data_IF_894173475090
#
_entry.id   IF_894173475090
#
_cell.length_a   1.000
_cell.length_b   1.000
_cell.length_c   1.000
_cell.angle_alpha   90.00
_cell.angle_beta   90.00
_cell.angle_gamma   90.00
#
_symmetry.space_group_name_H-M   'P 1'
#
loop_
_entity.id
_entity.type
_entity.pdbx_description
1 polymer ?
#
# COMPACT_ATOMS: atom_id res chain seq x y z
N UNK A 1 -26.38 21.97 48.01
CA UNK A 1 -26.48 21.32 46.65
C UNK A 1 -27.66 20.56 46.14
N UNK A 2 -28.43 21.45 45.26
CA UNK A 2 -29.38 21.05 45.03
C UNK A 2 -29.48 19.31 43.93
N UNK A 3 -30.34 19.06 44.21
CA UNK A 3 -30.40 17.19 44.24
C UNK A 3 -30.62 17.36 42.67
N UNK A 4 -29.99 16.69 41.95
CA UNK A 4 -29.81 16.11 40.75
C UNK A 4 -31.10 15.14 40.34
N UNK A 5 -31.71 14.71 41.27
CA UNK A 5 -32.27 13.91 41.31
C UNK A 5 -33.95 14.15 40.91
N UNK A 6 -33.93 15.62 41.54
CA UNK A 6 -35.45 16.09 41.20
C UNK A 6 -35.80 16.08 39.78
N UNK A 7 -34.89 16.49 38.76
CA UNK A 7 -34.93 16.95 37.32
C UNK A 7 -34.86 15.32 36.77
N UNK A 8 -34.57 14.47 36.86
CA UNK A 8 -34.09 12.98 35.86
C UNK A 8 -35.75 12.51 35.63
N UNK A 9 -36.14 12.46 34.30
CA UNK A 9 -37.20 11.45 33.90
C UNK A 9 -36.96 10.38 34.57
N UNK A 10 -38.63 9.99 34.65
CA UNK A 10 -39.12 8.76 35.60
C UNK A 10 -38.40 7.59 34.58
N UNK A 11 -38.08 7.41 33.96
CA UNK A 11 -37.68 6.28 32.72
C UNK A 11 -36.34 5.74 33.46
N UNK A 12 -35.37 7.11 33.39
CA UNK A 12 -33.87 7.14 34.02
C UNK A 12 -33.68 5.94 35.58
N UNK A 13 -34.55 7.07 36.11
CA UNK A 13 -35.00 5.78 37.64
C UNK A 13 -34.87 4.69 37.75
N UNK A 14 -35.58 4.39 36.41
CA UNK A 14 -35.92 2.62 36.41
C UNK A 14 -34.84 1.90 35.92
N UNK A 15 -33.78 2.65 35.32
CA UNK A 15 -32.07 1.60 34.72
C UNK A 15 -31.52 1.88 35.92
N UNK A 16 -31.49 0.60 36.63
CA UNK A 16 -31.14 0.13 37.83
C UNK A 16 -29.75 0.00 37.51
N UNK A 17 -28.71 -0.77 38.70
CA UNK A 17 -27.47 0.18 38.32
C UNK A 17 -27.46 -1.89 37.58
N UNK A 18 -27.72 -2.63 37.38
CA UNK A 18 -27.76 -4.21 36.52
C UNK A 18 -27.41 -3.43 34.97
N UNK A 19 -28.65 -2.48 34.70
CA UNK A 19 -28.70 -2.02 33.20
C UNK A 19 -27.47 -1.32 32.99
N UNK A 20 -27.21 -0.68 33.70
CA UNK A 20 -25.65 0.48 32.97
C UNK A 20 -24.18 -0.79 33.45
N UNK A 21 -24.43 -1.45 34.28
CA UNK A 21 -23.17 -2.82 33.92
C UNK A 21 -23.28 -3.42 32.92
N UNK A 22 -24.79 -3.97 32.52
CA UNK A 22 -25.09 -4.85 31.36
C UNK A 22 -24.58 -3.88 29.84
N UNK A 23 -24.71 -2.69 29.67
CA UNK A 23 -24.92 -1.50 28.71
C UNK A 23 -22.76 -1.67 28.47
N UNK A 24 -22.75 -1.42 29.56
CA UNK A 24 -21.38 -1.44 30.09
C UNK A 24 -20.13 -2.57 29.10
N UNK A 25 -20.67 -3.25 29.67
CA UNK A 25 -20.27 -5.10 29.29
C UNK A 25 -20.54 -5.21 27.50
N UNK A 26 -21.44 -4.76 27.15
CA UNK A 26 -21.81 -4.73 25.93
C UNK A 26 -21.03 -3.74 25.16
N UNK A 27 -20.59 -2.79 25.49
CA UNK A 27 -19.30 -2.25 25.14
C UNK A 27 -18.18 -2.33 25.11
N UNK A 28 -18.02 -2.92 26.38
CA UNK A 28 -16.48 -3.83 25.69
C UNK A 28 -16.26 -4.81 25.29
N UNK A 29 -17.68 -6.23 25.17
CA UNK A 29 -17.27 -6.95 23.88
C UNK A 29 -17.60 -6.47 22.66
N UNK A 30 -18.38 -5.33 22.20
CA UNK A 30 -18.23 -4.84 21.06
C UNK A 30 -17.47 -4.01 20.56
N UNK A 31 -16.14 -3.46 21.61
CA UNK A 31 -15.24 -2.47 21.11
C UNK A 31 -14.11 -3.91 20.91
N UNK A 32 -13.47 -4.60 21.82
CA UNK A 32 -13.15 -5.85 21.93
C UNK A 32 -13.43 -7.08 20.29
N UNK A 33 -14.59 -7.05 20.24
CA UNK A 33 -14.62 -7.87 18.69
C UNK A 33 -14.75 -6.84 18.25
N UNK A 34 -14.72 -5.77 17.60
CA UNK A 34 -14.62 -4.93 16.39
C UNK A 34 -13.24 -4.64 16.09
N UNK A 35 -12.34 -4.54 17.00
CA UNK A 35 -11.13 -4.51 17.14
C UNK A 35 -10.55 -5.97 16.71
N UNK A 36 -10.70 -6.86 17.52
CA UNK A 36 -10.73 -8.36 16.90
C UNK A 36 -10.51 -8.72 15.33
N UNK A 37 -12.10 -8.09 14.73
CA UNK A 37 -12.33 -8.55 13.47
C UNK A 37 -11.63 -7.47 12.67
N UNK A 38 -11.17 -6.37 12.79
CA UNK A 38 -10.46 -5.66 11.84
C UNK A 38 -8.88 -6.28 12.05
N UNK A 39 -8.25 -7.03 13.40
CA UNK A 39 -6.76 -7.38 13.27
C UNK A 39 -7.18 -8.81 11.97
N UNK A 40 -8.22 -9.75 12.47
CA UNK A 40 -8.55 -10.71 11.82
C UNK A 40 -8.45 -10.78 10.55
N UNK A 41 -8.87 -9.36 10.23
CA UNK A 41 -8.81 -9.05 8.65
C UNK A 41 -7.70 -8.42 8.05
N UNK A 42 -6.72 -8.58 8.83
CA UNK A 42 -5.40 -8.03 8.64
C UNK A 42 -4.32 -9.17 8.48
N UNK A 43 -4.60 -10.40 8.49
CA UNK A 43 -4.01 -11.59 8.55
C UNK A 43 -3.98 -11.56 6.52
N UNK A 44 -2.78 -12.24 6.23
CA UNK A 44 -2.24 -12.81 4.99
C UNK A 44 -3.08 -13.54 4.45
N UNK A 45 -3.99 -14.52 5.25
CA UNK A 45 -4.81 -15.78 5.04
C UNK A 45 -6.10 -15.28 5.15
N UNK A 46 -5.95 -14.04 5.11
CA UNK A 46 -7.64 -13.16 4.95
C UNK A 46 -7.49 -13.09 3.46
N UNK A 47 -6.34 -12.14 2.99
CA UNK A 47 -6.51 -11.52 1.90
C UNK A 47 -6.30 -12.74 0.55
N UNK A 48 -5.22 -14.20 0.48
CA UNK A 48 -5.50 -14.87 -0.08
C UNK A 48 -6.33 -15.74 -0.03
N UNK A 49 -7.57 -15.78 1.22
CA UNK A 49 -9.10 -16.50 1.16
C UNK A 49 -9.49 -16.26 -0.08
N UNK A 50 -9.19 -15.19 -1.01
CA UNK A 50 -9.59 -14.84 -2.32
C UNK A 50 -9.20 -15.35 -3.15
N UNK A 51 -9.52 -16.42 -4.67
CA UNK A 51 -8.62 -17.21 -5.31
C UNK A 51 -7.60 -15.89 -6.54
N UNK A 52 -8.72 -14.88 -6.58
CA UNK A 52 -8.31 -13.57 -7.67
C UNK A 52 -6.97 -13.06 -6.96
N UNK A 53 -6.59 -12.90 -5.66
CA UNK A 53 -5.74 -13.11 -4.73
C UNK A 53 -4.53 -13.56 -4.96
N UNK A 54 -4.95 -15.06 -4.25
CA UNK A 54 -3.94 -16.16 -4.43
C UNK A 54 -3.29 -16.44 -5.68
N UNK A 55 -4.00 -16.65 -6.51
CA UNK A 55 -3.89 -16.84 -8.15
C UNK A 55 -3.18 -16.45 -9.06
N UNK A 56 -3.26 -14.80 -8.91
CA UNK A 56 -2.90 -13.61 -9.59
C UNK A 56 -1.40 -13.28 -8.58
N UNK A 57 -1.53 -12.20 -7.36
CA UNK A 57 -0.36 -11.61 -6.85
C UNK A 57 0.29 -12.39 -6.17
N UNK A 58 -0.81 -13.07 -5.34
CA UNK A 58 0.44 -13.85 -4.47
C UNK A 58 1.60 -15.03 -4.56
N UNK A 59 0.89 -15.50 -5.77
CA UNK A 59 1.97 -16.09 -6.50
C UNK A 59 3.18 -15.41 -7.44
N UNK A 60 2.87 -14.04 -7.63
CA UNK A 60 4.33 -13.02 -7.84
C UNK A 60 5.25 -12.47 -7.10
N UNK A 61 4.10 -12.31 -5.67
CA UNK A 61 4.94 -11.97 -4.55
C UNK A 61 5.90 -13.05 -3.95
N UNK A 62 5.61 -14.58 -3.96
CA UNK A 62 6.64 -15.58 -3.28
C UNK A 62 8.04 -15.56 -4.25
N UNK A 63 7.86 -15.17 -5.43
CA UNK A 63 9.01 -15.15 -5.99
C UNK A 63 9.94 -13.38 -5.91
N UNK A 64 9.38 -12.89 -4.99
CA UNK A 64 10.49 -11.77 -4.62
C UNK A 64 10.97 -11.65 -3.18
N UNK A 65 12.16 -10.64 -2.97
CA UNK A 65 12.89 -10.47 -2.05
C UNK A 65 12.05 -10.11 -0.97
N UNK A 66 10.92 -9.30 -0.84
CA UNK A 66 10.04 -9.17 0.14
C UNK A 66 9.58 -11.20 0.81
N UNK A 67 9.23 -11.58 0.34
CA UNK A 67 9.21 -12.91 0.14
C UNK A 67 9.81 -13.79 1.17
N UNK A 68 10.99 -14.10 0.64
CA UNK A 68 12.15 -14.62 0.58
C UNK A 68 13.60 -13.72 0.49
N UNK A 69 14.32 -13.41 1.63
CA UNK A 69 14.81 -13.08 1.75
C UNK A 69 16.86 -13.52 2.42
N UNK A 70 17.59 -12.90 2.60
CA UNK A 70 18.55 -13.42 3.64
C UNK A 70 18.77 -13.10 4.84
N UNK A 71 17.77 -12.03 4.86
CA UNK A 71 17.44 -11.66 6.30
C UNK A 71 16.60 -12.85 6.71
N UNK A 72 15.71 -13.46 6.18
CA UNK A 72 14.60 -13.90 7.03
C UNK A 72 13.23 -12.94 7.65
N UNK A 73 13.79 -11.53 7.17
CA UNK A 73 12.60 -11.00 7.53
C UNK A 73 11.53 -10.62 6.54
N UNK A 74 10.57 -11.27 6.46
CA UNK A 74 9.45 -11.24 5.60
C UNK A 74 8.61 -10.02 5.92
N UNK A 75 7.81 -9.54 4.84
CA UNK A 75 6.43 -8.26 4.56
C UNK A 75 5.51 -9.56 4.34
N UNK A 76 4.51 -9.18 5.25
CA UNK A 76 2.92 -9.74 4.41
C UNK A 76 2.14 -8.72 3.20
N UNK A 77 1.09 -9.30 2.99
CA UNK A 77 0.15 -8.45 2.09
C UNK A 77 -0.83 -7.25 2.95
N UNK A 78 -0.73 -7.00 4.59
CA UNK A 78 -1.05 -5.66 5.34
C UNK A 78 0.09 -5.08 5.45
N UNK A 79 1.51 -5.55 5.54
CA UNK A 79 2.92 -4.37 6.01
C UNK A 79 2.58 -3.54 4.66
N UNK A 80 2.67 -3.73 3.28
CA UNK A 80 2.23 -3.04 2.48
C UNK A 80 1.37 -2.21 2.10
N UNK A 81 -0.05 -3.10 2.25
CA UNK A 81 -1.13 -2.35 1.79
C UNK A 81 -2.12 -2.40 3.01
N UNK A 82 -1.93 -2.10 4.11
CA UNK A 82 -2.66 -2.02 5.43
C UNK A 82 -2.26 -0.68 6.57
N UNK A 83 -2.26 0.67 6.52
CA UNK A 83 -1.72 1.23 7.21
C UNK A 83 -1.85 0.51 8.87
N UNK A 84 -0.60 1.04 9.67
CA UNK A 84 -0.55 0.63 11.45
C UNK A 84 -1.07 1.60 11.95
N UNK A 85 -1.72 2.57 11.74
CA UNK A 85 -1.74 3.71 12.59
C UNK A 85 -3.73 3.65 12.69
N UNK A 86 -4.25 3.96 13.67
CA UNK A 86 -5.73 3.56 13.58
C UNK A 86 -6.39 4.49 12.59
N UNK A 87 -6.46 5.56 12.05
CA UNK A 87 -7.09 6.53 11.62
C UNK A 87 -7.19 6.16 10.19
N UNK A 88 -6.07 5.98 9.52
CA UNK A 88 -5.21 5.66 8.37
C UNK A 88 -5.76 4.43 8.06
N UNK A 89 -5.36 3.46 8.45
CA UNK A 89 -6.19 1.88 8.94
C UNK A 89 -7.87 1.51 8.81
N UNK A 90 -8.35 2.27 9.36
CA UNK A 90 -10.03 2.69 9.42
C UNK A 90 -10.69 3.13 8.09
N UNK A 91 -10.20 4.20 7.42
CA UNK A 91 -10.40 5.02 5.99
C UNK A 91 -9.81 3.65 4.96
N UNK A 92 -8.59 2.99 5.26
CA UNK A 92 -8.32 1.80 4.42
C UNK A 92 -9.00 0.56 4.02
N UNK A 93 -9.90 0.00 5.08
CA UNK A 93 -10.67 -0.83 5.61
C UNK A 93 -12.09 -0.15 5.01
N UNK A 94 -12.67 0.94 5.38
CA UNK A 94 -13.78 1.38 4.41
C UNK A 94 -13.62 1.64 2.53
N UNK A 95 -11.97 1.35 2.43
CA UNK A 95 -11.77 1.54 1.14
C UNK A 95 -12.16 0.14 0.43
N UNK A 96 -11.46 -0.53 1.40
CA UNK A 96 -11.35 -2.34 1.24
C UNK A 96 -13.01 -3.18 0.49
N UNK A 97 -13.97 -2.16 1.37
CA UNK A 97 -15.44 -2.73 0.87
C UNK A 97 -15.68 -2.72 -0.31
N UNK A 98 -15.23 -1.52 -1.25
CA UNK A 98 -15.62 -1.65 -2.25
C UNK A 98 -14.78 -2.86 -3.38
N UNK A 99 -13.54 -3.22 -2.44
CA UNK A 99 -12.58 -4.63 -3.45
C UNK A 99 -13.60 -5.92 -3.06
N UNK A 100 -14.53 -5.59 -1.79
CA UNK A 100 -15.46 -6.46 -1.73
C UNK A 100 -16.35 -7.07 -2.25
N UNK A 101 -17.46 -5.61 -2.38
CA UNK A 101 -18.16 -5.43 -3.46
C UNK A 101 -17.86 -6.31 -4.84
N UNK A 102 -16.67 -5.75 -5.27
CA UNK A 102 -16.37 -6.13 -6.87
C UNK A 102 -16.11 -7.53 -6.62
N UNK A 103 -15.69 -8.26 -5.70
CA UNK A 103 -15.82 -9.66 -5.28
C UNK A 103 -16.74 -10.25 -5.36
N UNK A 104 -18.06 -9.81 -5.31
CA UNK A 104 -19.00 -10.46 -4.85
C UNK A 104 -19.96 -9.89 -6.35
N UNK A 105 -19.54 -9.03 -7.11
CA UNK A 105 -19.94 -8.94 -8.46
C UNK A 105 -18.83 -9.32 -9.79
N UNK A 106 -18.29 -10.21 -9.17
CA UNK A 106 -17.35 -11.04 -9.92
C UNK A 106 -16.73 -10.33 -11.15
N UNK A 107 -16.25 -8.69 -10.60
CA UNK A 107 -15.81 -8.01 -11.95
C UNK A 107 -13.83 -8.37 -12.37
N UNK A 108 -13.60 -9.15 -11.44
CA UNK A 108 -12.24 -9.38 -11.47
C UNK A 108 -12.08 -11.19 -10.96
N UNK A 109 -12.60 -12.26 -11.65
CA UNK A 109 -13.16 -13.41 -10.80
C UNK A 109 -12.16 -14.52 -11.72
N UNK A 110 -11.48 -13.78 -13.17
CA UNK A 110 -10.34 -14.66 -13.67
C UNK A 110 -9.59 -13.84 -14.13
N UNK A 111 -8.14 -14.80 -14.50
CA UNK A 111 -6.99 -14.10 -14.73
C UNK A 111 -7.63 -12.81 -15.68
N UNK A 112 -8.15 -13.51 -16.96
CA UNK A 112 -8.17 -12.46 -18.20
C UNK A 112 -9.08 -10.64 -17.47
N UNK A 113 -9.93 -11.05 -16.66
CA UNK A 113 -10.44 -10.18 -16.42
C UNK A 113 -9.75 -9.03 -15.26
N UNK A 114 -8.87 -10.02 -14.14
CA UNK A 114 -7.72 -9.64 -13.40
C UNK A 114 -6.74 -8.45 -14.13
N UNK A 115 -6.25 -9.10 -15.43
CA UNK A 115 -5.26 -8.66 -16.36
C UNK A 115 -5.22 -7.75 -17.03
N UNK A 116 -7.19 -7.19 -17.50
CA UNK A 116 -7.22 -6.42 -17.90
C UNK A 116 -7.83 -4.55 -17.13
N UNK A 117 -7.80 -5.03 -15.91
CA UNK A 117 -8.07 -3.74 -15.05
C UNK A 117 -6.78 -3.99 -14.23
N UNK A 118 -5.52 -4.87 -14.58
CA UNK A 118 -4.36 -4.24 -13.69
C UNK A 118 -3.39 -3.44 -13.96
N UNK A 119 -3.84 -2.69 -14.93
CA UNK A 119 -2.93 -1.58 -15.31
C UNK A 119 -3.38 0.02 -13.92
N UNK A 120 -5.24 -0.29 -14.24
CA UNK A 120 -5.67 0.28 -13.36
C UNK A 120 -5.85 0.34 -11.32
N UNK A 121 -5.77 -1.13 -11.51
CA UNK A 121 -5.77 -1.65 -9.91
C UNK A 121 -4.18 -0.89 -9.64
N UNK A 122 -3.11 -1.22 -9.93
CA UNK A 122 -2.09 -0.87 -9.83
C UNK A 122 -1.16 0.74 -9.98
N UNK A 123 -1.91 1.49 -10.71
CA UNK A 123 -1.87 2.60 -10.68
C UNK A 123 -3.08 3.73 -9.13
N UNK A 124 -4.33 3.15 -8.35
CA UNK A 124 -5.09 3.45 -7.72
C UNK A 124 -4.42 3.09 -6.56
N UNK A 125 -2.97 1.85 -6.42
CA UNK A 125 -2.46 1.63 -5.09
C UNK A 125 -0.95 2.35 -4.97
N UNK A 126 -0.54 2.77 -6.43
CA UNK A 126 0.61 3.69 -6.36
C UNK A 126 0.37 5.02 -5.80
N UNK A 127 -1.19 5.75 -6.50
CA UNK A 127 -1.06 6.80 -6.04
C UNK A 127 -1.59 6.91 -4.67
N UNK A 128 -1.66 6.12 -3.92
CA UNK A 128 -2.54 5.73 -2.55
C UNK A 128 -0.63 5.79 -1.58
N UNK A 129 0.16 5.17 -2.60
CA UNK A 129 1.44 5.38 -1.80
C UNK A 129 2.22 6.32 -1.46
N UNK A 130 1.80 6.76 -2.75
CA UNK A 130 2.43 8.22 -3.33
C UNK A 130 1.81 9.34 -2.15
N UNK A 131 0.54 9.81 -2.06
CA UNK A 131 -0.15 9.98 -1.47
C UNK A 131 0.41 10.25 0.49
N UNK A 132 0.52 9.14 0.32
CA UNK A 132 1.06 8.65 1.97
C UNK A 132 2.49 8.78 2.28
N UNK A 133 3.92 9.38 1.18
CA UNK A 133 5.10 9.51 1.29
C UNK A 133 5.13 7.78 1.31
N UNK A 134 4.74 7.17 0.90
CA UNK A 134 5.54 5.62 1.23
C UNK A 134 5.84 5.29 2.32
N UNK A 135 4.52 5.74 3.14
CA UNK A 135 4.71 5.18 4.68
C UNK A 135 4.80 3.84 5.04
N UNK A 136 3.92 3.21 4.47
CA UNK A 136 4.07 1.31 4.19
C UNK A 136 5.67 0.98 4.05
N UNK A 137 6.17 1.24 3.42
CA UNK A 137 7.56 1.03 2.95
C UNK A 137 8.56 2.07 4.43
N UNK A 138 8.25 2.87 4.82
CA UNK A 138 9.01 3.95 5.62
C UNK A 138 9.03 3.02 7.22
N UNK A 139 7.58 2.02 7.02
CA UNK A 139 8.17 1.23 9.03
C UNK A 139 8.92 0.22 8.92
N UNK A 140 9.43 -0.25 7.86
CA UNK A 140 10.77 -1.10 7.73
C UNK A 140 11.79 -0.75 7.07
N UNK A 141 12.02 0.15 6.09
CA UNK A 141 13.27 1.05 5.26
C UNK A 141 13.16 2.58 5.88
N UNK A 142 13.60 2.93 7.06
CA UNK A 142 13.68 4.20 7.21
C UNK A 142 14.91 4.66 6.79
N UNK A 143 14.92 5.87 5.87
CA UNK A 143 15.94 6.41 4.75
C UNK A 143 16.98 6.96 5.55
N UNK A 144 16.66 7.80 6.83
CA UNK A 144 17.50 8.42 7.65
C UNK A 144 18.95 7.46 8.61
N UNK A 145 18.58 6.29 8.09
CA UNK A 145 19.55 5.48 8.59
C UNK A 145 19.79 4.38 7.27
N UNK A 146 19.67 4.87 6.42
CA UNK A 146 20.95 3.79 4.95
C UNK A 146 21.84 4.18 4.82
N UNK A 147 22.85 3.34 5.02
CA UNK A 147 24.23 3.81 4.36
C UNK A 147 23.76 4.09 3.17
N UNK A 148 24.09 4.82 2.31
CA UNK A 148 24.41 4.66 0.76
C UNK A 148 25.38 4.09 -0.05
N UNK A 149 26.48 4.55 0.72
CA UNK A 149 27.80 4.12 0.07
C UNK A 149 27.98 2.59 0.17
N UNK A 150 26.90 2.06 1.00
CA UNK A 150 27.22 0.35 0.87
C UNK A 150 25.74 -0.27 -0.35
N UNK A 151 25.04 0.58 -0.80
CA UNK A 151 24.44 0.29 -1.97
C UNK A 151 25.39 0.34 -2.97
N UNK A 152 24.95 -0.33 -4.63
CA UNK A 152 25.61 -0.35 -5.54
C UNK A 152 25.36 0.91 -6.40
N UNK A 153 26.83 0.97 -6.77
CA UNK A 153 26.65 2.63 -7.88
C UNK A 153 25.70 3.54 -7.96
N UNK A 154 24.37 2.84 -8.52
CA UNK A 154 23.40 3.68 -9.16
C UNK A 154 22.49 3.99 -7.47
N UNK A 155 22.12 3.27 -7.08
CA UNK A 155 21.45 3.40 -5.80
C UNK A 155 22.13 4.50 -4.87
N UNK A 156 23.50 4.14 -4.82
CA UNK A 156 24.27 5.52 -3.56
C UNK A 156 24.21 6.90 -4.21
N UNK A 157 23.98 6.68 -5.67
CA UNK A 157 23.64 8.33 -6.30
C UNK A 157 22.34 8.87 -6.22
N UNK A 158 21.04 7.80 -6.45
CA UNK A 158 20.01 8.28 -7.13
C UNK A 158 19.06 8.71 -5.66
N UNK A 159 19.17 8.16 -4.43
CA UNK A 159 18.79 7.69 -3.53
C UNK A 159 18.75 9.36 -2.78
N UNK A 160 20.02 9.71 -2.24
CA UNK A 160 19.92 11.03 -2.01
C UNK A 160 19.19 12.05 -2.63
N UNK A 161 19.61 12.01 -4.00
CA UNK A 161 18.93 13.35 -4.98
C UNK A 161 17.54 12.94 -5.15
N UNK A 162 16.75 12.44 -4.87
CA UNK A 162 15.40 11.81 -4.93
C UNK A 162 14.78 12.08 -3.62
N UNK A 163 15.39 11.87 -2.68
CA UNK A 163 15.00 12.34 -1.12
C UNK A 163 14.95 14.17 -1.09
N UNK A 164 15.94 14.15 -1.52
CA UNK A 164 16.11 16.14 -1.83
C UNK A 164 14.96 16.51 -2.53
N UNK A 165 14.51 16.31 -3.54
CA UNK A 165 13.94 16.33 -4.95
C UNK A 165 11.93 16.14 -4.08
N UNK A 166 12.14 15.28 -3.17
CA UNK A 166 10.65 14.87 -2.30
C UNK A 166 10.26 13.80 -3.46
N UNK A 167 10.99 13.19 -4.06
CA UNK A 167 10.57 11.84 -4.65
C UNK A 167 10.07 10.86 -3.56
N UNK A 168 9.03 9.99 -3.68
CA UNK A 168 8.78 8.96 -3.35
C UNK A 168 9.55 7.70 -3.14
N UNK A 169 9.48 6.56 -2.02
CA UNK A 169 9.98 4.92 -2.84
C UNK A 169 8.83 4.63 -4.24
N UNK A 170 7.93 4.47 -3.75
CA UNK A 170 6.96 4.23 -5.24
C UNK A 170 6.99 5.06 -5.90
N UNK A 171 7.57 6.17 -6.11
CA UNK A 171 8.19 6.80 -7.59
C UNK A 171 8.90 6.07 -8.44
N UNK A 172 9.73 5.29 -8.01
CA UNK A 172 11.01 4.85 -8.58
C UNK A 172 10.96 3.43 -8.44
N UNK A 173 10.44 2.66 -7.20
CA UNK A 173 10.09 1.31 -6.63
C UNK A 173 8.85 0.46 -6.82
N UNK A 174 8.92 0.69 -8.20
CA UNK A 174 7.28 -0.35 -9.10
C UNK A 174 7.66 -1.70 -8.96
N UNK A 175 6.58 -2.15 -9.24
CA UNK A 175 7.01 -3.63 -9.06
C UNK A 175 7.90 -4.88 -8.64
N UNK A 176 8.16 -4.42 -7.19
CA UNK A 176 8.90 -4.76 -6.26
C UNK A 176 8.01 -5.82 -5.41
N UNK A 177 6.53 -5.98 -5.56
CA UNK A 177 6.19 -7.24 -4.78
C UNK A 177 5.16 -8.33 -5.92
N UNK A 178 4.73 -7.20 -7.05
CA UNK A 178 3.82 -7.87 -8.48
C UNK A 178 4.72 -7.37 -9.35
N UNK A 179 4.01 -7.81 -10.62
CA UNK A 179 4.42 -8.06 -11.86
C UNK A 179 4.14 -6.86 -12.21
N UNK A 180 4.92 -5.49 -12.85
CA UNK A 180 4.34 -4.81 -13.47
C UNK A 180 3.27 -4.81 -14.88
N UNK A 181 1.94 -4.09 -14.42
CA UNK A 181 1.00 -3.80 -15.73
C UNK A 181 2.05 -4.30 -17.20
N UNK A 182 1.60 -4.91 -17.76
CA UNK A 182 2.01 -4.94 -19.33
C UNK A 182 1.28 -3.42 -20.03
N UNK A 183 1.99 -2.71 -20.52
CA UNK A 183 2.02 -1.60 -21.34
C UNK A 183 1.12 -2.22 -22.57
N UNK A 184 0.16 -2.15 -22.85
CA UNK A 184 -0.73 -2.06 -24.34
C UNK A 184 0.24 -1.62 -25.63
N UNK A 185 1.03 -2.70 -26.13
CA UNK A 185 1.86 -2.17 -27.19
C UNK A 185 1.53 -1.16 -27.95
N UNK A 186 -0.06 -0.20 -27.92
CA UNK A 186 -0.51 0.82 -28.23
C UNK A 186 0.05 2.04 -27.65
N UNK A 187 0.67 2.17 -26.60
CA UNK A 187 0.65 3.40 -26.01
C UNK A 187 2.26 3.17 -26.13
N UNK A 188 3.08 1.99 -26.04
CA UNK A 188 4.31 1.91 -26.05
C UNK A 188 5.05 2.84 -27.49
N UNK A 189 3.87 2.52 -28.57
CA UNK A 189 4.63 3.04 -29.92
C UNK A 189 4.66 4.31 -29.71
N UNK A 190 3.42 5.33 -28.98
CA UNK A 190 3.74 6.54 -29.18
C UNK A 190 4.63 7.30 -28.22
N UNK A 191 5.25 6.77 -27.26
CA UNK A 191 6.16 6.94 -26.10
C UNK A 191 7.85 6.24 -26.77
N UNK A 192 7.94 5.37 -27.91
CA UNK A 192 9.04 5.13 -28.44
C UNK A 192 9.68 6.42 -29.24
N UNK A 193 8.46 7.19 -30.03
CA UNK A 193 8.74 7.97 -31.17
C UNK A 193 9.20 9.02 -30.28
N UNK A 194 9.17 9.12 -29.39
CA UNK A 194 9.44 10.73 -28.08
C UNK A 194 10.81 10.26 -27.35
N UNK A 195 10.98 8.94 -27.72
CA UNK A 195 12.66 8.98 -26.44
C UNK A 195 13.74 8.90 -27.95
N UNK A 196 13.49 8.19 -29.18
CA UNK A 196 14.18 8.27 -30.57
C UNK A 196 15.04 9.41 -30.72
N UNK A 197 13.93 10.53 -30.63
CA UNK A 197 14.10 12.13 -30.33
C UNK A 197 15.48 12.57 -29.75
N UNK A 198 15.68 12.17 -28.37
CA UNK A 198 16.15 12.69 -27.75
C UNK A 198 17.48 11.74 -27.27
N UNK A 199 18.03 10.77 -28.15
CA UNK A 199 19.40 9.72 -28.74
C UNK A 199 20.40 10.60 -29.43
N UNK A 200 19.51 11.43 -30.28
CA UNK A 200 20.31 11.40 -31.60
C UNK A 200 21.09 13.31 -31.56
N UNK A 201 22.01 13.51 -30.77
CA UNK A 201 22.57 14.56 -30.96
C UNK A 201 23.48 14.46 -29.84
N UNK A 202 24.93 14.03 -30.06
CA UNK A 202 25.85 14.11 -29.45
C UNK A 202 26.31 15.50 -29.25
N UNK A 203 26.78 16.49 -28.50
CA UNK A 203 27.10 17.76 -28.49
C UNK A 203 28.89 17.58 -29.58
N UNK A 204 29.08 17.89 -30.45
CA UNK A 204 30.30 18.25 -31.37
C UNK A 204 31.21 18.65 -31.03
N UNK A 205 31.24 19.25 -29.44
CA UNK A 205 32.21 20.26 -28.96
C UNK A 205 33.48 18.70 -27.90
N UNK A 206 32.94 17.60 -28.12
CA UNK A 206 33.92 16.88 -26.99
C UNK A 206 34.89 16.12 -28.08
N UNK A 207 34.35 16.20 -29.46
CA UNK A 207 35.64 15.55 -30.39
C UNK A 207 36.64 15.97 -31.11
N UNK A 208 36.55 17.96 -30.58
CA UNK A 208 37.60 18.64 -30.85
C UNK A 208 38.43 19.02 -29.73
N UNK A 209 38.34 18.16 -28.55
CA UNK A 209 39.10 18.12 -27.21
C UNK A 209 40.21 16.97 -27.50
N UNK A 210 39.80 15.80 -28.24
CA UNK A 210 40.64 14.59 -28.47
C UNK A 210 41.77 14.63 -29.27
N UNK A 211 42.03 15.77 -30.53
CA UNK A 211 43.00 15.66 -31.24
C UNK A 211 43.58 16.81 -31.35
N UNK A 212 43.96 17.28 -30.05
CA UNK A 212 44.79 18.06 -29.77
C UNK A 212 45.49 17.91 -28.63
N UNK A 213 45.56 16.37 -28.17
CA UNK A 213 46.92 16.00 -27.47
C UNK A 213 47.73 14.94 -28.00
#
# INVERSE_FOLDING_TARGET
MMSLEKYMPAWVKRIGLVSVLLIFLAGIVFWGGFNWALEATNKESFCISCHEMEENVFREYQNTVHYTNRTGVRATCPDCHVPKEWGPKMIRKIQASNEVLHKILGTIDTPEKFNKKRHELAQHEWDRMKASDSRECRNCHNYSYMDYMEQGDRPARMHPKAFDEGKTCIDCHKGIAHQLPQIDQHIGKQNEGALEISHGEKPKAAEEAAEKK
#
